data_IF_706156169130
#
_entry.id   IF_706156169130
#
_cell.length_a   1.000
_cell.length_b   1.000
_cell.length_c   1.000
_cell.angle_alpha   90.00
_cell.angle_beta   90.00
_cell.angle_gamma   90.00
#
_symmetry.space_group_name_H-M   'P 1'
#
loop_
_entity.id
_entity.type
_entity.pdbx_description
1 polymer ?
#
# COMPACT_ATOMS: atom_id res chain seq x y z
N UNK A 1 1.20 17.87 3.33
CA UNK A 1 1.96 16.61 3.52
C UNK A 1 2.42 15.89 1.82
N UNK A 2 2.78 15.82 1.37
CA UNK A 2 3.32 14.90 -0.08
C UNK A 2 2.97 13.45 -0.10
N UNK A 3 1.81 13.07 -0.43
CA UNK A 3 1.78 11.15 -0.08
C UNK A 3 3.00 10.60 -1.21
N UNK A 4 3.54 9.65 -0.37
CA UNK A 4 4.72 8.77 -1.48
C UNK A 4 4.32 8.13 -1.71
N UNK A 5 3.28 7.23 -0.84
CA UNK A 5 2.45 5.98 -1.06
C UNK A 5 1.65 5.82 -1.72
N UNK A 6 1.09 4.63 -2.61
CA UNK A 6 -0.03 4.60 -3.10
C UNK A 6 -0.62 2.64 -3.05
N UNK A 7 -1.71 2.74 -2.36
CA UNK A 7 -2.02 1.30 -2.56
C UNK A 7 -3.70 0.78 -3.13
N UNK A 8 -3.47 0.24 -4.34
CA UNK A 8 -4.71 -0.23 -4.99
C UNK A 8 -5.08 -1.29 -5.13
N UNK A 9 -6.64 -1.76 -4.25
CA UNK A 9 -7.12 -3.09 -4.41
C UNK A 9 -8.29 -3.48 -4.88
N UNK A 10 -8.07 -4.38 -5.38
CA UNK A 10 -9.27 -4.93 -6.04
C UNK A 10 -10.19 -5.69 -5.40
N UNK A 11 -11.88 -4.46 -5.57
CA UNK A 11 -12.46 -5.70 -4.71
C UNK A 11 -13.17 -6.52 -5.50
N UNK A 12 -13.49 -7.85 -5.05
CA UNK A 12 -14.22 -8.98 -5.89
C UNK A 12 -15.32 -8.77 -5.59
N UNK A 13 -16.06 -8.14 -6.45
CA UNK A 13 -17.28 -8.33 -6.30
C UNK A 13 -17.70 -10.32 -6.41
N UNK A 14 -18.34 -10.79 -5.48
CA UNK A 14 -18.54 -11.87 -5.73
C UNK A 14 -19.86 -11.71 -6.44
N UNK A 15 -20.14 -12.05 -7.71
CA UNK A 15 -21.22 -11.41 -8.84
C UNK A 15 -21.38 -12.07 -10.11
N UNK A 16 -21.84 -13.45 -10.26
CA UNK A 16 -21.93 -14.05 -11.61
C UNK A 16 -22.29 -12.98 -12.90
N UNK A 17 -20.66 -12.31 -13.25
CA UNK A 17 -21.69 -11.57 -14.58
C UNK A 17 -19.85 -11.59 -15.20
N UNK A 18 -20.23 -11.68 -16.50
CA UNK A 18 -18.88 -11.35 -17.13
C UNK A 18 -18.71 -9.80 -17.65
N UNK A 19 -17.58 -9.31 -17.17
CA UNK A 19 -17.77 -8.16 -18.57
C UNK A 19 -17.91 -6.66 -17.19
N UNK A 20 -18.03 -6.81 -15.75
CA UNK A 20 -17.09 -5.45 -15.12
C UNK A 20 -16.23 -5.66 -14.51
N UNK A 21 -15.50 -4.80 -14.93
CA UNK A 21 -13.98 -4.72 -14.36
C UNK A 21 -14.05 -4.18 -12.86
N UNK A 22 -13.62 -5.24 -11.71
CA UNK A 22 -13.73 -5.19 -10.72
C UNK A 22 -13.09 -4.08 -9.76
N UNK A 23 -14.28 -3.10 -9.33
CA UNK A 23 -13.71 -2.00 -8.62
C UNK A 23 -12.46 -2.04 -8.28
N UNK A 24 -11.87 -1.02 -8.62
CA UNK A 24 -10.21 -0.74 -7.99
C UNK A 24 -10.24 0.50 -7.11
N UNK A 25 -10.04 0.27 -5.84
CA UNK A 25 -10.00 1.40 -5.27
C UNK A 25 -8.37 1.59 -5.02
N UNK A 26 -7.92 3.10 -5.18
CA UNK A 26 -6.29 3.60 -4.79
C UNK A 26 -6.67 4.66 -3.46
N UNK A 27 -6.15 4.17 -2.56
CA UNK A 27 -5.35 5.31 -1.90
C UNK A 27 -4.14 5.29 -1.55
N UNK A 28 -3.93 7.14 -1.19
CA UNK A 28 -2.38 7.21 -1.03
C UNK A 28 -1.98 7.46 0.59
N UNK A 29 -1.12 7.43 0.46
CA UNK A 29 -0.40 6.90 2.19
C UNK A 29 0.84 8.20 2.42
N UNK A 30 1.05 8.62 3.45
CA UNK A 30 2.22 10.13 3.54
C UNK A 30 3.60 8.57 3.82
N UNK A 31 3.13 7.60 5.06
CA UNK A 31 4.43 7.02 5.10
C UNK A 31 4.29 5.05 4.42
N UNK A 32 5.07 4.54 4.40
CA UNK A 32 5.21 3.34 4.12
C UNK A 32 4.45 2.43 5.19
N UNK A 33 4.58 2.71 6.32
CA UNK A 33 4.39 1.96 7.46
C UNK A 33 2.25 1.89 7.40
N UNK A 34 1.77 3.48 7.30
CA UNK A 34 0.35 3.33 7.08
C UNK A 34 0.32 2.29 5.72
N UNK A 35 0.60 3.01 4.92
CA UNK A 35 0.29 1.87 3.37
C UNK A 35 0.36 0.58 3.55
N UNK A 36 1.13 -0.43 3.99
CA UNK A 36 1.64 -1.62 4.85
C UNK A 36 0.17 -1.76 5.63
N UNK A 37 0.04 -1.13 6.94
CA UNK A 37 -1.27 -1.22 7.72
C UNK A 37 -2.51 -1.83 6.69
N UNK A 38 -2.60 -0.76 5.92
CA UNK A 38 -4.13 -1.14 5.11
C UNK A 38 -3.74 -1.97 4.21
N UNK A 39 -2.89 -2.65 3.35
CA UNK A 39 -2.10 -3.12 2.63
C UNK A 39 -2.70 -4.84 3.18
N UNK A 40 -1.97 -4.82 4.59
CA UNK A 40 -2.77 -6.05 5.36
C UNK A 40 -3.83 -6.22 5.64
N UNK A 41 -4.95 -5.42 6.07
CA UNK A 41 -6.26 -5.58 6.38
C UNK A 41 -7.19 -5.46 4.72
N UNK A 42 -6.30 -4.92 4.07
CA UNK A 42 -7.37 -5.48 2.72
C UNK A 42 -6.74 -6.72 1.93
N UNK A 43 -5.42 -7.67 2.21
CA UNK A 43 -4.63 -9.12 2.15
C UNK A 43 -5.73 -10.01 3.27
N UNK A 44 -5.82 -9.95 4.23
CA UNK A 44 -6.89 -10.68 5.25
C UNK A 44 -8.40 -11.06 4.66
N UNK A 45 -8.72 -9.34 4.16
CA UNK A 45 -10.26 -9.43 3.42
C UNK A 45 -10.17 -10.45 2.41
N UNK A 46 -8.91 -10.63 1.88
CA UNK A 46 -8.68 -11.75 0.69
C UNK A 46 -8.77 -11.02 -0.51
N UNK A 47 -8.59 -9.81 -0.49
CA UNK A 47 -8.73 -8.72 -1.54
C UNK A 47 -7.15 -9.05 -2.91
N UNK A 48 -6.95 -8.66 -3.92
CA UNK A 48 -5.84 -8.19 -4.47
C UNK A 48 -5.20 -6.93 -4.37
N UNK A 49 -4.38 -7.30 -3.58
CA UNK A 49 -3.74 -5.41 -3.43
C UNK A 49 -2.57 -5.20 -3.65
N UNK A 50 -2.01 -4.12 -4.50
CA UNK A 50 -1.03 -3.83 -4.96
C UNK A 50 -0.52 -2.04 -4.17
N UNK A 51 0.80 -2.56 -4.38
CA UNK A 51 1.13 -1.20 -3.56
C UNK A 51 2.40 -0.09 -4.36
N UNK A 52 2.81 1.07 -4.20
CA UNK A 52 3.90 1.84 -5.06
C UNK A 52 4.28 2.99 -4.89
N UNK A 53 5.42 3.26 -4.67
CA UNK A 53 5.52 4.96 -4.40
C UNK A 53 5.53 6.02 -5.80
N UNK A 54 4.93 7.08 -5.65
CA UNK A 54 4.22 8.08 -6.38
C UNK A 54 5.52 8.71 -6.51
N UNK A 55 6.10 9.32 -7.54
CA UNK A 55 6.72 10.10 -8.30
C UNK A 55 7.03 11.89 -7.47
N UNK A 56 8.36 11.90 -6.99
CA UNK A 56 9.59 12.07 -7.03
C UNK A 56 10.26 11.30 -6.50
N UNK A 57 9.91 10.82 -5.31
CA UNK A 57 10.68 10.06 -4.07
C UNK A 57 11.74 8.65 -5.49
N UNK A 58 12.86 8.87 -5.26
CA UNK A 58 13.82 7.49 -5.74
C UNK A 58 14.41 6.81 -3.94
N UNK A 59 14.22 5.24 -4.66
CA UNK A 59 14.28 4.32 -5.54
C UNK A 59 12.53 4.24 -5.67
N UNK A 60 12.10 4.55 -7.41
CA UNK A 60 10.90 3.61 -7.18
C UNK A 60 10.54 2.45 -7.05
N UNK A 61 9.50 2.24 -5.91
CA UNK A 61 9.27 0.80 -5.68
C UNK A 61 7.79 0.79 -5.97
N UNK A 62 7.93 -0.48 -7.02
CA UNK A 62 6.51 -1.11 -7.28
C UNK A 62 6.12 -2.74 -6.85
N UNK A 63 5.39 -2.61 -6.25
CA UNK A 63 4.68 -4.35 -5.60
C UNK A 63 3.35 -4.54 -6.30
N UNK A 64 3.57 -5.48 -7.26
CA UNK A 64 2.54 -6.32 -7.82
C UNK A 64 1.48 -6.93 -6.45
N UNK A 65 0.45 -7.52 -6.60
CA UNK A 65 -0.10 -8.32 -5.64
C UNK A 65 0.76 -9.87 -5.25
N UNK A 66 1.54 -10.36 -6.04
CA UNK A 66 1.76 -11.50 -5.64
C UNK A 66 3.51 -11.27 -4.68
N UNK A 67 3.72 -9.63 -5.16
CA UNK A 67 4.97 -9.29 -3.71
C UNK A 67 4.01 -8.54 -2.52
N UNK A 68 3.07 -8.73 -2.34
CA UNK A 68 2.37 -7.78 -1.26
C UNK A 68 3.23 -8.54 -0.06
N UNK A 69 3.16 -9.91 -0.15
CA UNK A 69 3.21 -10.88 1.47
C UNK A 69 4.82 -10.70 1.42
N UNK A 70 5.81 -11.26 0.56
CA UNK A 70 7.06 -10.61 1.50
C UNK A 70 7.13 -9.14 1.39
N UNK A 71 6.47 -8.31 0.82
CA UNK A 71 7.06 -6.69 1.61
C UNK A 71 6.36 -6.50 2.48
N UNK A 72 5.01 -6.74 3.07
CA UNK A 72 4.63 -6.91 4.27
C UNK A 72 4.93 -7.55 5.77
N UNK A 73 6.14 -8.55 5.09
CA UNK A 73 6.55 -9.28 5.90
C UNK A 73 8.25 -8.98 5.91
N UNK A 74 8.67 -7.83 5.43
CA UNK A 74 9.74 -7.06 5.31
C UNK A 74 9.65 -6.06 6.09
N UNK A 75 9.96 -5.75 8.11
CA UNK A 75 10.33 -5.17 8.56
C UNK A 75 10.45 -3.69 7.97
N UNK A 76 9.53 -2.30 8.18
CA UNK A 76 9.48 -0.96 7.99
C UNK A 76 11.29 -0.72 8.10
N UNK A 77 12.38 -1.08 7.34
CA UNK A 77 13.70 -0.79 7.28
C UNK A 77 13.87 0.67 7.12
N UNK A 78 13.59 1.81 7.67
CA UNK A 78 14.02 3.13 8.14
C UNK A 78 13.84 3.65 6.85
N UNK A 79 12.49 4.55 6.94
CA UNK A 79 12.87 5.82 6.75
C UNK A 79 11.71 6.84 7.28
N UNK A 80 12.18 7.73 8.39
CA UNK A 80 11.52 8.48 8.94
C UNK A 80 11.33 8.17 10.44
N UNK A 81 12.27 7.94 11.30
CA UNK A 81 12.32 8.79 12.52
C UNK A 81 12.59 9.99 12.45
N UNK A 82 11.90 10.82 12.35
CA UNK A 82 11.46 12.08 12.37
C UNK A 82 10.22 12.87 12.81
N UNK A 83 10.00 13.23 14.07
CA UNK A 83 10.65 13.58 15.15
C UNK A 83 10.92 13.45 16.41
N UNK A 84 12.17 13.19 16.53
CA UNK A 84 12.55 13.60 18.41
C UNK A 84 12.28 14.61 18.91
N UNK A 85 10.95 14.18 19.69
CA UNK A 85 10.56 15.63 21.05
C UNK A 85 12.77 15.88 21.47
N UNK A 86 12.92 16.84 21.09
CA UNK A 86 13.63 17.64 21.56
C UNK A 86 12.75 19.07 21.80
N UNK A 87 12.48 19.59 23.22
CA UNK A 87 13.27 19.33 24.24
C UNK A 87 13.56 20.85 25.09
N UNK A 88 12.78 20.92 26.65
CA UNK A 88 12.86 21.36 27.37
C UNK A 88 11.18 21.95 28.10
#
# INVERSE_FOLDING_TARGET
MTPTWYVTFEIRKSGTLPKQRSPRETRTFATEAEAKTFARAKLDEGLAVFAGTINPHLPRRLIPASGIAPWLAEEPSGAAAQGMSNGE
#
